data_IF_194342898256
#
_entry.id   IF_194342898256
#
_cell.length_a   1.000
_cell.length_b   1.000
_cell.length_c   1.000
_cell.angle_alpha   90.00
_cell.angle_beta   90.00
_cell.angle_gamma   90.00
#
_symmetry.space_group_name_H-M   'P 1'
#
loop_
_entity.id
_entity.type
_entity.pdbx_description
1 polymer ?
#
# COMPACT_ATOMS: atom_id res chain seq x y z
N UNK A 1 0.71 1.22 -14.96
CA UNK A 1 2.01 1.19 -14.52
C UNK A 1 1.35 1.98 -13.08
N UNK A 2 1.43 0.81 -11.73
CA UNK A 2 1.10 0.94 -10.64
C UNK A 2 2.40 2.08 -9.77
N UNK A 3 1.69 3.00 -9.66
CA UNK A 3 2.74 4.30 -8.86
C UNK A 3 3.31 3.99 -7.64
N UNK A 4 4.30 2.86 -7.08
CA UNK A 4 4.11 1.86 -5.94
C UNK A 4 4.95 3.36 -4.88
N UNK A 5 5.83 4.28 -5.14
CA UNK A 5 6.79 4.96 -5.21
C UNK A 5 5.38 6.08 -4.20
N UNK A 6 4.76 6.62 -5.10
CA UNK A 6 3.61 7.54 -5.06
C UNK A 6 3.00 7.14 -3.83
N UNK A 7 2.09 6.01 -3.75
CA UNK A 7 1.42 5.25 -2.82
C UNK A 7 1.75 5.26 -1.33
N UNK A 8 3.16 4.63 -1.65
CA UNK A 8 3.76 4.17 -0.23
C UNK A 8 4.01 5.66 0.50
N UNK A 9 4.56 6.88 -0.42
CA UNK A 9 4.36 8.06 0.13
C UNK A 9 3.27 8.63 0.87
N UNK A 10 2.35 8.55 -0.12
CA UNK A 10 1.09 9.02 0.44
C UNK A 10 0.62 8.56 1.62
N UNK A 11 0.88 6.82 2.35
CA UNK A 11 0.20 5.92 3.44
C UNK A 11 0.93 6.66 4.58
N UNK A 12 2.54 7.09 4.29
CA UNK A 12 3.26 7.05 5.83
C UNK A 12 3.39 8.62 5.50
N UNK A 13 3.27 9.53 4.69
CA UNK A 13 3.50 10.66 5.14
C UNK A 13 2.28 10.99 5.85
N UNK A 14 1.15 10.89 5.37
CA UNK A 14 -0.16 11.13 5.92
C UNK A 14 -0.32 10.32 7.52
N UNK A 15 -0.10 9.25 7.47
CA UNK A 15 -0.01 8.69 8.74
C UNK A 15 0.84 9.17 9.94
N UNK A 16 2.08 9.61 8.93
CA UNK A 16 3.17 10.11 10.21
C UNK A 16 3.20 11.89 10.71
N UNK A 17 2.19 12.24 9.75
CA UNK A 17 1.43 13.96 10.24
C UNK A 17 0.61 13.51 11.00
N UNK A 18 -0.35 12.86 10.97
CA UNK A 18 -1.72 12.36 11.77
C UNK A 18 -1.03 12.12 13.05
N UNK A 19 -0.13 11.14 12.98
CA UNK A 19 0.65 10.64 14.66
C UNK A 19 1.36 11.56 15.21
N UNK A 20 1.61 12.51 14.46
CA UNK A 20 3.21 12.85 15.33
C UNK A 20 4.31 12.58 15.27
N UNK A 21 4.34 11.48 14.90
CA UNK A 21 5.90 10.33 14.96
C UNK A 21 6.02 10.04 13.96
N UNK A 22 7.60 9.63 13.46
CA UNK A 22 7.73 8.78 12.46
C UNK A 22 6.83 7.32 12.37
N UNK A 23 7.34 7.38 10.43
CA UNK A 23 6.49 5.77 9.74
C UNK A 23 7.47 5.62 9.25
N UNK A 24 8.68 4.37 9.54
CA UNK A 24 9.22 4.04 9.00
C UNK A 24 9.09 2.16 8.45
N UNK A 25 10.17 2.40 7.22
CA UNK A 25 10.02 0.96 6.70
C UNK A 25 10.89 -0.10 7.64
N UNK A 26 10.19 -1.24 7.75
CA UNK A 26 10.88 -2.42 9.02
C UNK A 26 12.25 -2.88 8.76
N UNK A 27 12.88 -2.76 7.60
CA UNK A 27 13.83 -3.28 6.57
C UNK A 27 14.58 -1.59 5.67
N UNK A 28 14.34 -0.73 6.68
CA UNK A 28 15.15 0.56 5.76
C UNK A 28 16.59 0.41 5.73
N UNK A 29 17.00 -0.13 6.84
CA UNK A 29 18.89 0.14 7.11
C UNK A 29 19.01 1.39 7.42
N UNK A 30 18.05 2.84 7.84
CA UNK A 30 17.92 3.49 8.88
C UNK A 30 18.15 3.25 10.23
N UNK A 31 18.72 4.21 10.88
CA UNK A 31 18.13 4.29 12.46
C UNK A 31 17.27 4.20 13.18
N UNK A 32 16.82 3.49 14.26
CA UNK A 32 15.69 3.47 14.64
C UNK A 32 15.12 4.83 15.69
N UNK A 33 14.30 5.73 15.49
CA UNK A 33 14.00 6.66 16.30
C UNK A 33 13.75 6.68 17.54
N UNK A 34 14.46 7.56 18.24
CA UNK A 34 13.88 7.98 19.83
C UNK A 34 12.50 8.20 20.03
N UNK A 35 11.61 7.35 20.61
CA UNK A 35 10.71 7.37 21.37
C UNK A 35 9.42 6.34 20.67
N UNK A 36 8.17 7.15 20.20
CA UNK A 36 7.60 6.46 19.78
C UNK A 36 7.44 6.16 18.51
N UNK A 37 7.53 5.09 17.59
CA UNK A 37 7.55 5.08 16.01
C UNK A 37 6.52 3.86 15.70
N UNK A 38 6.60 4.25 14.31
CA UNK A 38 5.91 2.87 13.75
C UNK A 38 6.75 2.11 12.38
N UNK A 39 6.78 1.17 12.75
CA UNK A 39 7.22 0.32 11.58
C UNK A 39 6.55 -0.33 10.52
N UNK A 40 6.52 -0.11 8.67
CA UNK A 40 5.54 -0.52 7.80
C UNK A 40 6.26 -2.00 7.03
N UNK A 41 5.62 -2.87 6.75
CA UNK A 41 6.11 -3.71 5.78
C UNK A 41 4.82 -4.18 4.73
N UNK A 42 5.37 -3.99 3.34
CA UNK A 42 4.04 -4.73 2.62
C UNK A 42 4.49 -6.29 2.35
N UNK A 43 3.11 -7.02 2.85
CA UNK A 43 3.28 -8.67 3.12
C UNK A 43 2.58 -8.83 1.96
N UNK A 44 3.16 -10.09 1.11
CA UNK A 44 2.67 -10.94 0.22
C UNK A 44 2.52 -10.56 -1.39
N UNK A 45 3.36 -9.68 -1.06
CA UNK A 45 3.29 -8.50 -2.25
C UNK A 45 1.67 -7.81 -3.03
N UNK A 46 1.79 -7.45 -4.15
CA UNK A 46 0.90 -6.90 -5.21
C UNK A 46 0.05 -7.59 -5.84
N UNK A 47 -1.05 -8.23 -5.46
CA UNK A 47 -2.24 -9.00 -6.59
C UNK A 47 -3.00 -8.40 -7.11
N UNK A 48 -3.02 -8.61 -8.59
CA UNK A 48 -4.10 -8.31 -9.55
C UNK A 48 -5.61 -9.46 -8.48
N UNK A 49 -6.62 -8.88 -8.81
CA UNK A 49 -7.86 -9.25 -8.42
C UNK A 49 -8.36 -10.07 -9.46
N UNK A 50 -8.93 -11.05 -8.98
CA UNK A 50 -9.52 -12.56 -9.19
C UNK A 50 -10.09 -12.18 -11.31
N UNK A 51 -9.91 -12.13 -12.13
CA UNK A 51 -10.58 -11.80 -13.18
C UNK A 51 -9.83 -11.49 -14.35
N UNK A 52 -10.35 -10.78 -15.47
CA UNK A 52 -9.83 -10.27 -16.41
C UNK A 52 -9.24 -8.80 -16.68
N UNK A 53 -8.47 -8.27 -16.56
CA UNK A 53 -8.04 -6.40 -17.38
C UNK A 53 -9.66 -6.10 -17.87
N UNK A 54 -9.65 -4.72 -17.93
CA UNK A 54 -11.16 -3.92 -18.33
C UNK A 54 -10.01 -3.81 -19.20
N UNK A 55 -10.32 -4.05 -20.77
CA UNK A 55 -8.94 -3.38 -22.04
C UNK A 55 -10.16 -2.02 -22.55
N UNK A 56 -10.03 -0.91 -23.12
CA UNK A 56 -10.56 0.00 -23.81
C UNK A 56 -9.91 0.52 -24.94
N UNK A 57 -10.51 0.73 -26.18
CA UNK A 57 -9.84 1.30 -26.67
C UNK A 57 -10.22 2.70 -26.93
N UNK A 58 -8.94 3.57 -26.93
CA UNK A 58 -9.37 4.97 -26.98
C UNK A 58 -7.92 5.79 -28.44
N UNK A 59 -8.76 5.88 -29.52
CA UNK A 59 -8.50 6.48 -30.88
C UNK A 59 -6.91 5.35 -31.01
N UNK A 60 -5.51 5.38 -30.83
CA UNK A 60 -4.49 4.47 -31.04
C UNK A 60 -3.94 4.35 -30.37
N UNK A 61 -4.77 3.69 -29.08
CA UNK A 61 -4.27 3.49 -27.75
C UNK A 61 -5.78 1.99 -27.07
N UNK A 62 -4.30 1.22 -26.48
CA UNK A 62 -5.09 0.12 -25.82
C UNK A 62 -4.96 0.12 -24.71
N UNK A 63 -6.27 0.42 -23.85
CA UNK A 63 -5.74 1.13 -22.51
C UNK A 63 -6.47 -0.05 -21.61
N UNK A 64 -5.39 -1.01 -20.52
CA UNK A 64 -5.79 -2.07 -19.57
C UNK A 64 -5.65 -1.80 -18.58
N UNK A 65 -7.05 -1.64 -17.74
CA UNK A 65 -7.21 -1.35 -16.26
C UNK A 65 -7.19 -2.72 -15.37
N UNK A 66 -6.62 -2.38 -14.33
CA UNK A 66 -6.87 -3.67 -13.43
C UNK A 66 -6.72 -3.06 -11.67
N UNK A 67 -7.72 -4.08 -10.85
CA UNK A 67 -7.93 -4.13 -9.73
C UNK A 67 -6.48 -4.56 -9.09
N UNK A 68 -5.73 -4.06 -8.56
CA UNK A 68 -5.10 -4.82 -7.56
C UNK A 68 -4.81 -4.40 -6.30
N UNK A 69 -4.76 -5.64 -5.25
CA UNK A 69 -5.32 -5.58 -3.56
C UNK A 69 -3.43 -6.08 -3.12
N UNK A 70 -3.35 -5.45 -2.04
CA UNK A 70 -2.05 -5.54 -1.27
C UNK A 70 -2.07 -5.08 -0.21
N UNK A 71 -1.38 -5.85 0.68
CA UNK A 71 -1.72 -5.79 2.36
C UNK A 71 -0.37 -5.50 2.94
N UNK A 72 -0.55 -4.27 3.91
CA UNK A 72 0.59 -3.64 4.51
C UNK A 72 0.51 -3.51 6.46
N UNK A 73 1.22 -4.53 6.55
CA UNK A 73 1.48 -4.39 8.17
C UNK A 73 2.45 -3.40 8.64
N UNK A 74 1.79 -2.98 9.55
CA UNK A 74 2.41 -1.77 10.89
C UNK A 74 2.97 -2.09 12.19
N UNK A 75 3.33 -1.75 12.72
CA UNK A 75 4.00 -1.95 14.32
C UNK A 75 4.39 -0.85 14.82
N UNK A 76 3.62 -0.64 15.84
CA UNK A 76 3.46 0.61 16.68
C UNK A 76 5.09 -0.20 17.62
N UNK A 77 5.91 1.17 18.04
CA UNK A 77 6.96 1.04 18.60
C UNK A 77 6.76 1.90 19.90
N UNK A 78 7.10 1.79 21.23
CA UNK A 78 6.68 2.68 22.40
C UNK A 78 7.74 1.77 23.45
N UNK A 79 8.20 2.93 24.33
CA UNK A 79 8.65 2.58 25.70
C UNK A 79 7.89 1.84 26.38
N UNK A 80 6.38 1.77 26.65
CA UNK A 80 5.31 0.61 27.43
C UNK A 80 4.55 0.29 26.32
N UNK A 81 3.81 -0.87 26.68
CA UNK A 81 2.42 -1.25 26.42
C UNK A 81 1.28 -0.67 25.46
N UNK A 82 1.21 0.49 26.80
CA UNK A 82 -0.14 1.35 26.97
C UNK A 82 0.08 2.01 25.94
N UNK A 83 0.90 2.90 25.68
CA UNK A 83 1.18 3.75 24.30
C UNK A 83 1.52 2.63 23.39
N UNK A 84 2.20 2.02 23.18
CA UNK A 84 2.14 1.42 21.96
C UNK A 84 0.77 0.79 21.78
N UNK A 85 -0.31 0.37 22.55
CA UNK A 85 -1.65 -0.31 22.25
C UNK A 85 -2.30 1.06 21.84
N UNK A 86 -2.44 2.36 22.43
CA UNK A 86 -3.18 3.76 22.29
C UNK A 86 -2.17 4.22 20.23
N UNK A 87 -1.47 4.01 20.55
CA UNK A 87 -0.57 4.30 19.52
C UNK A 87 -1.57 3.41 18.26
N UNK A 88 -1.57 2.25 17.86
CA UNK A 88 -2.15 1.14 17.50
C UNK A 88 -3.72 1.42 16.92
N UNK A 89 -4.35 1.88 18.07
CA UNK A 89 -5.71 1.57 17.93
C UNK A 89 -5.98 3.31 17.33
N UNK A 90 -5.09 4.81 17.66
CA UNK A 90 -5.46 5.37 16.48
C UNK A 90 -5.31 5.70 15.51
N UNK A 91 -3.85 5.11 14.89
CA UNK A 91 -3.59 4.41 13.73
C UNK A 91 -4.43 3.84 13.11
N UNK A 92 -5.46 2.66 13.64
CA UNK A 92 -6.57 2.02 12.80
C UNK A 92 -7.82 2.98 12.91
N UNK A 93 -7.93 3.94 13.87
CA UNK A 93 -9.06 4.36 13.33
C UNK A 93 -8.98 5.50 12.46
N UNK A 94 -7.41 6.08 12.45
CA UNK A 94 -7.16 6.49 11.17
C UNK A 94 -7.53 6.27 9.72
N UNK A 95 -7.30 5.04 9.50
CA UNK A 95 -7.27 4.10 8.38
C UNK A 95 -8.93 3.97 7.80
N UNK A 96 -9.68 4.02 9.32
CA UNK A 96 -11.31 3.73 8.76
C UNK A 96 -12.12 4.93 8.47
N UNK A 97 -11.76 6.07 8.89
CA UNK A 97 -12.12 7.49 8.85
C UNK A 97 -11.12 7.92 7.78
N UNK A 98 -10.26 9.05 8.41
CA UNK A 98 -9.71 10.14 7.43
C UNK A 98 -9.03 9.40 6.19
N UNK A 99 -8.08 8.63 6.83
CA UNK A 99 -7.18 8.06 6.14
C UNK A 99 -7.69 7.28 5.00
N UNK A 100 -8.77 6.73 5.22
CA UNK A 100 -9.76 5.87 4.23
C UNK A 100 -9.87 7.00 2.88
N UNK A 101 -11.12 8.46 3.20
CA UNK A 101 -11.55 9.35 2.70
C UNK A 101 -9.94 9.62 1.81
N UNK A 102 -8.86 10.15 2.38
CA UNK A 102 -7.79 10.93 1.88
C UNK A 102 -6.90 10.30 0.82
N UNK A 103 -6.27 8.82 1.10
CA UNK A 103 -5.62 7.93 0.22
C UNK A 103 -6.52 7.75 -1.11
N UNK A 104 -7.57 7.77 -1.12
CA UNK A 104 -8.69 7.61 -2.38
C UNK A 104 -8.39 8.50 -2.91
N UNK A 105 -8.71 9.98 -2.52
CA UNK A 105 -8.89 11.41 -3.21
C UNK A 105 -7.29 11.37 -3.63
N UNK A 106 -6.26 11.26 -2.96
CA UNK A 106 -4.72 11.81 -3.55
C UNK A 106 -4.43 10.62 -4.35
N UNK A 107 -4.76 9.23 -3.93
CA UNK A 107 -3.59 7.99 -5.17
C UNK A 107 -4.45 7.28 -5.59
N UNK A 108 -5.83 7.24 -5.37
CA UNK A 108 -6.49 5.85 -5.93
C UNK A 108 -6.15 4.44 -5.09
N UNK A 109 -6.64 4.85 -3.92
CA UNK A 109 -6.43 3.90 -3.02
C UNK A 109 -7.56 4.05 -1.88
N UNK A 110 -8.16 2.65 -1.93
CA UNK A 110 -8.85 2.44 -0.74
C UNK A 110 -8.46 1.63 0.15
N UNK A 111 -8.89 1.60 1.71
CA UNK A 111 -8.60 0.64 2.36
C UNK A 111 -10.05 -0.09 2.00
N UNK A 112 -9.68 -1.67 2.55
CA UNK A 112 -10.52 -2.53 2.12
C UNK A 112 -10.91 -3.16 3.35
N UNK A 113 -10.25 -3.11 4.07
CA UNK A 113 -10.10 -3.67 5.85
C UNK A 113 -8.84 -3.78 6.58
N UNK A 114 -9.70 -3.34 7.89
CA UNK A 114 -8.16 -3.01 9.07
C UNK A 114 -8.81 -4.20 9.68
N UNK A 115 -7.31 -5.10 10.00
CA UNK A 115 -7.18 -5.94 11.17
C UNK A 115 -6.99 -5.79 12.18
N UNK A 116 -7.40 -6.56 13.62
CA UNK A 116 -7.49 -6.37 14.77
C UNK A 116 -6.04 -6.03 15.34
N UNK A 117 -5.94 -5.68 16.19
CA UNK A 117 -4.62 -5.00 17.17
C UNK A 117 -4.18 -6.40 18.04
N UNK A 118 -2.97 -7.02 17.46
CA UNK A 118 -2.37 -8.17 18.47
C UNK A 118 -0.91 -7.47 18.54
N UNK A 119 -0.36 -8.58 19.59
CA UNK A 119 0.50 -8.28 20.46
C UNK A 119 1.69 -8.88 18.99
N UNK A 120 2.55 -8.21 19.29
CA UNK A 120 3.88 -8.37 18.03
C UNK A 120 5.56 -8.36 18.89
N UNK A 121 5.37 -8.19 19.87
CA UNK A 121 6.35 -8.30 20.83
C UNK A 121 7.32 -9.21 20.89
N UNK A 122 9.04 -8.61 20.53
CA UNK A 122 9.85 -9.85 20.14
C UNK A 122 11.01 -9.29 21.19
N UNK A 123 11.78 -10.39 21.58
CA UNK A 123 12.99 -10.48 22.36
C UNK A 123 14.23 -10.41 21.16
N UNK A 124 14.81 -9.81 21.02
CA UNK A 124 16.15 -9.99 20.22
C UNK A 124 17.49 -9.60 21.09
N UNK A 125 18.64 -9.89 21.15
CA UNK A 125 19.41 -9.63 21.94
C UNK A 125 19.98 -9.38 23.78
N UNK A 126 18.55 -9.95 23.98
CA UNK A 126 18.05 -9.96 25.64
C UNK A 126 17.20 -8.97 25.47
N UNK A 127 16.79 -8.09 24.86
CA UNK A 127 16.23 -6.79 24.77
C UNK A 127 14.69 -7.00 24.13
N UNK A 128 13.82 -6.33 25.46
CA UNK A 128 12.15 -7.17 25.21
C UNK A 128 12.06 -5.90 24.08
N UNK A 129 11.22 -5.99 22.84
CA UNK A 129 10.73 -4.81 22.08
C UNK A 129 9.38 -4.69 22.44
N UNK A 130 8.66 -4.21 22.78
CA UNK A 130 7.38 -4.22 22.99
C UNK A 130 6.68 -3.33 21.40
N UNK A 131 5.95 -4.16 20.92
CA UNK A 131 5.09 -3.99 20.20
C UNK A 131 3.86 -4.37 19.33
N UNK A 132 3.00 -3.42 19.32
CA UNK A 132 1.44 -3.86 18.87
C UNK A 132 1.26 -3.75 17.24
N UNK A 133 0.86 -4.98 16.97
CA UNK A 133 0.66 -4.83 15.25
C UNK A 133 -0.79 -4.94 14.57
N UNK A 134 -1.26 -4.61 13.84
CA UNK A 134 -1.87 -4.44 12.64
C UNK A 134 -2.14 -4.42 11.49
N UNK A 135 -3.05 -5.13 10.35
CA UNK A 135 -2.90 -4.88 9.05
C UNK A 135 -3.81 -4.37 8.16
N UNK A 136 -3.66 -3.68 6.96
CA UNK A 136 -4.35 -3.21 6.90
C UNK A 136 -4.55 -3.53 5.08
N UNK A 137 -5.71 -4.35 4.85
CA UNK A 137 -5.73 -4.30 2.77
C UNK A 137 -6.02 -3.27 2.10
N UNK A 138 -5.52 -3.25 1.34
CA UNK A 138 -5.48 -1.82 0.64
C UNK A 138 -6.40 -2.21 -1.18
N UNK A 139 -6.73 -1.59 -1.86
CA UNK A 139 -6.91 -2.14 -3.11
C UNK A 139 -6.78 -0.78 -4.34
N UNK A 140 -6.01 -0.82 -5.29
CA UNK A 140 -5.88 0.28 -5.84
C UNK A 140 -6.08 0.19 -7.55
N UNK A 141 -5.72 0.81 -8.39
CA UNK A 141 -5.72 0.56 -9.93
C UNK A 141 -4.60 0.80 -10.66
N UNK A 142 -4.28 -0.50 -11.47
CA UNK A 142 -3.19 -0.31 -12.40
C UNK A 142 -3.79 0.01 -13.80
N UNK A 143 -3.18 0.97 -14.46
CA UNK A 143 -3.40 1.40 -15.85
C UNK A 143 -1.94 1.23 -16.60
N UNK A 144 -2.61 0.12 -17.23
CA UNK A 144 -0.94 0.37 -18.57
C UNK A 144 -1.55 0.86 -19.91
N UNK A 145 -1.04 1.71 -20.45
CA UNK A 145 -1.86 1.77 -21.71
C UNK A 145 -0.29 1.14 -22.69
N UNK A 146 -0.86 0.92 -24.12
CA UNK A 146 -0.02 0.45 -25.09
C UNK A 146 -0.16 0.97 -26.32
N UNK A 147 0.67 1.78 -27.13
CA UNK A 147 0.53 2.10 -28.54
C UNK A 147 -0.28 1.07 -29.53
N UNK A 148 -1.55 1.08 -30.03
CA UNK A 148 -1.80 -0.15 -31.52
C UNK A 148 -0.73 0.64 -32.63
N UNK A 149 0.10 -0.29 -32.87
CA UNK A 149 1.22 -0.67 -34.69
C UNK A 149 -0.08 -0.74 -35.37
N UNK A 150 -1.10 0.29 -35.92
CA UNK A 150 -1.57 -0.29 -37.30
C UNK A 150 -0.52 -1.22 -38.32
N UNK A 151 -1.37 -2.67 -38.05
CA UNK A 151 -1.21 -3.80 -39.23
C UNK A 151 -1.10 -2.63 -40.75
N UNK A 152 0.04 -2.23 -41.76
CA UNK A 152 -0.11 -2.29 -42.61
C UNK A 152 -0.46 -3.15 -43.36
N UNK A 153 -1.30 -2.91 -44.19
CA UNK A 153 -2.00 -4.14 -45.39
C UNK A 153 -0.99 -5.37 -45.68
N UNK A 154 -1.62 -6.70 -45.51
CA UNK A 154 -1.08 -7.57 -46.02
C UNK A 154 -1.70 -7.41 -47.80
N UNK A 155 -0.69 -7.37 -47.88
CA UNK A 155 -0.71 -7.41 -49.79
C UNK A 155 -1.13 -8.64 -50.26
N UNK A 156 -2.74 -9.37 -50.29
CA UNK A 156 -3.12 -10.39 -51.00
C UNK A 156 -2.52 -10.70 -52.42
N UNK A 157 -2.01 -11.00 -52.94
CA UNK A 157 -1.20 -11.28 -54.21
C UNK A 157 -2.39 -12.56 -54.26
N UNK A 158 -3.45 -11.95 -55.04
CA UNK A 158 -4.42 -13.10 -55.62
C UNK A 158 -3.54 -13.65 -56.56
N UNK A 159 -3.77 -15.08 -57.48
CA UNK A 159 -3.23 -15.63 -58.02
C UNK A 159 -3.19 -15.09 -59.68
N UNK A 160 -2.51 -15.39 -60.68
CA UNK A 160 -2.45 -16.37 -62.01
C UNK A 160 -0.98 -16.82 -62.75
#
# INVERSE_FOLDING_TARGET
MLAIRVIRSAIVTNLSEHLKFPVIEMHSGVDRPVGSFFTYDFVGGFRASKGQPSIYFESNKRIERETVSFTVSFLSHASDRATSIENGLVARDWFKTAGHVLLKELVDVVVVNVGDLENRDVTNNNVLELRQGFEVEFRTTSVVETLNEVIEKINIQGGN
#
